data_IF_046719585840
#
_entry.id   IF_046719585840
#
_cell.length_a   1.000
_cell.length_b   1.000
_cell.length_c   1.000
_cell.angle_alpha   90.00
_cell.angle_beta   90.00
_cell.angle_gamma   90.00
#
_symmetry.space_group_name_H-M   'P 1'
#
loop_
_entity.id
_entity.type
_entity.pdbx_description
1 polymer ?
#
# COMPACT_ATOMS: atom_id res chain seq x y z
N UNK A 1 -5.31 -3.11 -13.14
CA UNK A 1 -6.96 -3.02 -13.54
C UNK A 1 -7.90 -3.29 -12.71
N UNK A 2 -9.09 -2.58 -12.74
CA UNK A 2 -9.98 -2.63 -12.16
C UNK A 2 -10.74 -3.76 -11.19
N UNK A 3 -10.27 -4.91 -10.82
CA UNK A 3 -10.33 -5.56 -10.05
C UNK A 3 -9.57 -5.33 -8.94
N UNK A 4 -8.48 -5.16 -9.05
CA UNK A 4 -7.72 -4.66 -8.00
C UNK A 4 -8.22 -3.62 -6.55
N UNK A 5 -9.11 -2.62 -7.57
CA UNK A 5 -9.90 -1.47 -6.69
C UNK A 5 -10.74 -2.38 -5.85
N UNK A 6 -11.41 -3.39 -6.84
CA UNK A 6 -12.48 -3.87 -6.05
C UNK A 6 -12.25 -4.95 -5.24
N UNK A 7 -10.91 -6.01 -5.28
CA UNK A 7 -10.69 -6.58 -4.09
C UNK A 7 -10.49 -5.59 -2.97
N UNK A 8 -9.74 -4.57 -3.21
CA UNK A 8 -9.37 -3.81 -1.55
C UNK A 8 -10.41 -3.54 -1.14
N UNK A 9 -11.89 -2.99 -2.01
CA UNK A 9 -12.96 -2.23 -1.11
C UNK A 9 -13.68 -3.55 -0.55
N UNK A 10 -13.20 -5.09 -0.93
CA UNK A 10 -14.10 -6.41 -0.61
C UNK A 10 -13.37 -6.45 0.96
N UNK A 11 -11.99 -6.42 0.61
CA UNK A 11 -11.36 -6.20 2.23
C UNK A 11 -11.57 -5.18 3.16
N UNK A 12 -11.52 -3.99 2.47
CA UNK A 12 -12.40 -3.33 3.54
C UNK A 12 -13.18 -3.55 4.07
N UNK A 13 -14.52 -3.73 3.20
CA UNK A 13 -15.74 -4.12 3.66
C UNK A 13 -16.05 -5.32 4.72
N UNK A 14 -15.36 -6.20 4.74
CA UNK A 14 -15.15 -7.72 5.16
C UNK A 14 -14.50 -6.61 6.67
N UNK A 15 -13.58 -5.92 6.84
CA UNK A 15 -12.96 -5.84 8.27
C UNK A 15 -13.93 -4.84 8.84
N UNK A 16 -14.46 -4.10 7.89
CA UNK A 16 -15.89 -2.86 8.50
C UNK A 16 -17.09 -3.45 8.86
N UNK A 17 -17.34 -4.65 8.49
CA UNK A 17 -18.54 -6.26 8.80
C UNK A 17 -17.87 -6.52 10.34
N UNK A 18 -16.65 -6.54 11.00
CA UNK A 18 -16.29 -7.30 12.04
C UNK A 18 -15.19 -8.44 12.01
N UNK A 19 -15.02 -8.34 10.41
CA UNK A 19 -14.10 -9.96 10.23
C UNK A 19 -12.73 -9.61 10.45
N UNK A 20 -11.82 -10.26 11.13
CA UNK A 20 -10.44 -9.64 12.13
C UNK A 20 -9.22 -10.20 10.61
N UNK A 21 -9.87 -9.57 9.66
CA UNK A 21 -8.89 -9.09 8.55
C UNK A 21 -7.72 -7.99 8.61
N UNK A 22 -7.45 -7.18 9.42
CA UNK A 22 -6.97 -6.05 9.43
C UNK A 22 -5.74 -6.50 10.44
N UNK A 23 -4.48 -6.23 10.51
CA UNK A 23 -3.45 -6.54 11.15
C UNK A 23 -3.86 -6.21 12.77
N UNK A 24 -2.68 -7.99 13.41
CA UNK A 24 -3.41 -8.15 14.78
C UNK A 24 -4.48 -8.34 14.56
N UNK A 25 -5.32 -9.08 13.88
CA UNK A 25 -6.32 -9.87 13.68
C UNK A 25 -7.87 -8.87 14.26
N UNK A 26 -7.37 -7.62 13.80
CA UNK A 26 -8.65 -6.60 13.81
C UNK A 26 -9.73 -6.66 13.38
N UNK A 27 -11.05 -6.08 13.48
CA UNK A 27 -12.17 -5.70 12.79
C UNK A 27 -12.84 -5.00 13.35
N UNK A 28 -13.79 -4.29 12.83
CA UNK A 28 -14.81 -3.29 12.84
C UNK A 28 -14.66 -2.04 12.43
N UNK A 29 -15.50 -0.90 12.96
CA UNK A 29 -15.41 0.37 12.39
C UNK A 29 -14.08 1.31 13.23
N UNK A 30 -14.07 0.88 14.36
CA UNK A 30 -13.19 1.45 15.71
C UNK A 30 -11.48 1.40 14.71
N UNK A 31 -11.49 0.17 13.74
CA UNK A 31 -9.77 0.40 13.42
C UNK A 31 -9.65 1.44 12.54
N UNK A 32 -11.03 2.34 12.00
CA UNK A 32 -10.59 3.23 11.39
C UNK A 32 -10.68 4.51 11.77
N UNK A 33 -10.84 4.72 13.42
CA UNK A 33 -10.28 5.76 14.50
C UNK A 33 -8.96 5.42 14.81
N UNK A 34 -8.09 4.26 14.95
CA UNK A 34 -6.90 4.18 15.01
C UNK A 34 -5.57 4.82 13.96
N UNK A 35 -4.40 4.57 14.61
CA UNK A 35 -3.81 4.71 13.95
C UNK A 35 -2.95 4.44 12.50
N UNK A 36 -3.48 3.05 12.09
CA UNK A 36 -3.37 2.38 10.87
C UNK A 36 -4.21 2.87 9.31
N UNK A 37 -5.45 3.84 10.19
CA UNK A 37 -6.30 3.76 8.85
C UNK A 37 -6.05 4.27 7.74
N UNK A 38 -5.16 5.81 7.75
CA UNK A 38 -4.53 6.00 7.00
C UNK A 38 -3.92 4.85 5.99
N UNK A 39 -3.22 3.82 6.26
CA UNK A 39 -3.16 3.23 5.19
C UNK A 39 -4.15 2.02 4.57
N UNK A 40 -5.09 1.90 5.32
CA UNK A 40 -6.39 1.00 4.33
C UNK A 40 -6.91 1.79 3.64
N UNK A 41 -6.86 3.13 3.40
CA UNK A 41 -7.23 3.47 2.77
C UNK A 41 -6.57 3.74 1.31
N UNK A 42 -5.01 3.80 2.16
CA UNK A 42 -3.99 3.69 1.20
C UNK A 42 -3.95 2.89 0.27
N UNK A 43 -4.16 1.45 0.49
CA UNK A 43 -4.22 0.39 -0.05
C UNK A 43 -5.22 0.35 -0.72
N UNK A 44 -6.66 0.50 -1.32
CA UNK A 44 -7.64 0.87 -1.90
C UNK A 44 -6.87 2.11 -3.15
N UNK A 45 -6.82 3.29 -2.75
CA UNK A 45 -6.02 4.30 -4.00
C UNK A 45 -4.44 3.20 -4.35
N UNK A 46 -4.17 2.76 -3.58
CA UNK A 46 -2.59 2.21 -4.33
C UNK A 46 -2.77 0.94 -5.66
N UNK A 47 -3.89 0.21 -4.98
CA UNK A 47 -4.77 -0.72 -5.77
C UNK A 47 -4.61 -0.66 -7.35
N UNK A 48 -5.42 1.13 -7.38
CA UNK A 48 -6.19 1.29 -8.62
C UNK A 48 -5.30 1.98 -9.20
N UNK A 49 -4.04 2.61 -8.87
CA UNK A 49 -2.86 3.37 -9.07
C UNK A 49 -2.13 2.06 -9.98
N UNK A 50 -1.62 1.54 -9.11
CA UNK A 50 -0.59 0.05 -9.63
C UNK A 50 -1.28 -0.57 -10.43
N UNK A 51 -2.55 -0.75 -10.52
CA UNK A 51 -3.11 -1.56 -11.67
C UNK A 51 -3.63 -0.58 -13.06
N UNK A 52 -3.75 0.56 -12.98
CA UNK A 52 -3.87 1.41 -14.35
C UNK A 52 -2.21 1.54 -14.59
N UNK A 53 -1.17 1.95 -13.87
CA UNK A 53 -0.10 2.34 -14.00
C UNK A 53 0.61 0.96 -14.97
N UNK A 54 0.30 -0.18 -14.28
CA UNK A 54 0.85 -1.20 -15.02
C UNK A 54 0.28 -1.32 -16.31
N UNK A 55 -1.21 -1.21 -16.41
CA UNK A 55 -1.29 -1.38 -17.84
C UNK A 55 -1.16 -0.52 -18.84
N UNK A 56 -0.83 0.57 -18.34
CA UNK A 56 -0.73 1.97 -19.29
C UNK A 56 0.90 1.42 -19.51
N UNK A 57 1.99 1.19 -19.16
CA UNK A 57 3.26 0.88 -19.25
C UNK A 57 3.43 -0.56 -20.03
N UNK A 58 2.49 -1.44 -19.63
CA UNK A 58 3.04 -2.73 -20.53
C UNK A 58 1.94 -3.10 -21.31
N UNK A 59 2.09 -2.49 -22.62
CA UNK A 59 1.11 -2.60 -23.52
C UNK A 59 0.75 -4.08 -24.06
N UNK A 60 0.07 -4.34 -24.36
CA UNK A 60 -0.50 -6.06 -24.51
C UNK A 60 0.03 -6.50 -25.29
N UNK A 61 0.72 -6.27 -26.57
CA UNK A 61 0.84 -6.69 -27.85
C UNK A 61 2.40 -6.39 -27.99
N UNK A 62 3.37 -5.73 -27.41
CA UNK A 62 4.91 -5.89 -27.83
C UNK A 62 5.69 -5.30 -26.62
N UNK A 63 5.33 -5.56 -25.38
CA UNK A 63 6.41 -5.27 -24.61
C UNK A 63 7.79 -6.53 -24.62
N UNK A 64 8.55 -6.09 -24.52
CA UNK A 64 9.63 -7.26 -23.95
C UNK A 64 9.71 -7.36 -22.89
N UNK A 65 10.52 -8.34 -22.41
CA UNK A 65 10.96 -9.16 -20.73
C UNK A 65 10.96 -7.74 -20.31
N UNK A 66 12.18 -7.10 -20.80
CA UNK A 66 12.91 -5.80 -19.92
C UNK A 66 11.56 -4.77 -19.48
N UNK A 67 10.87 -4.21 -20.37
CA UNK A 67 9.71 -3.01 -20.48
C UNK A 67 8.85 -3.75 -19.15
N UNK A 68 8.27 -4.80 -19.28
CA UNK A 68 7.38 -5.50 -18.73
C UNK A 68 8.23 -5.28 -16.93
N UNK A 69 9.32 -5.58 -16.83
CA UNK A 69 9.70 -5.98 -15.63
C UNK A 69 9.86 -4.14 -15.00
N UNK A 70 10.34 -3.27 -15.88
CA UNK A 70 10.05 -2.01 -15.76
C UNK A 70 8.59 -0.77 -15.28
N UNK A 71 7.84 -1.80 -15.95
CA UNK A 71 6.63 -1.43 -15.97
C UNK A 71 5.86 -1.87 -14.65
N UNK A 72 6.29 -3.28 -14.23
CA UNK A 72 5.89 -3.57 -12.66
C UNK A 72 7.08 -2.77 -11.86
N UNK A 73 7.96 -2.57 -11.74
CA UNK A 73 8.70 -2.36 -10.66
C UNK A 73 8.25 -1.06 -10.55
N UNK A 74 8.00 -0.03 -11.43
CA UNK A 74 7.28 1.40 -11.42
C UNK A 74 6.26 1.54 -10.52
N UNK A 75 5.26 0.41 -11.21
CA UNK A 75 3.55 0.28 -10.80
C UNK A 75 3.86 0.06 -9.15
N UNK A 76 4.91 -0.97 -8.68
CA UNK A 76 5.02 -1.19 -7.32
C UNK A 76 5.74 -0.31 -6.83
N UNK A 77 6.23 0.19 -6.59
CA UNK A 77 7.48 1.55 -6.05
C UNK A 77 6.16 2.51 -5.95
N UNK A 78 5.11 3.62 -7.05
CA UNK A 78 3.95 4.04 -6.59
C UNK A 78 3.45 4.10 -6.17
N UNK A 79 2.68 2.45 -5.68
CA UNK A 79 1.70 1.75 -5.04
C UNK A 79 2.47 2.18 -3.73
N UNK A 80 3.75 1.38 -3.26
CA UNK A 80 4.60 1.84 -1.62
C UNK A 80 4.38 3.09 -1.64
N UNK A 81 4.88 3.89 -2.20
CA UNK A 81 4.70 5.80 -2.33
C UNK A 81 3.73 6.16 -1.70
N UNK A 82 2.06 5.44 -2.49
CA UNK A 82 1.08 5.91 -2.48
C UNK A 82 0.32 5.45 -0.64
N UNK A 83 0.67 4.33 -0.38
CA UNK A 83 0.25 3.77 0.78
C UNK A 83 1.21 4.58 1.90
N UNK A 84 2.70 4.56 1.70
CA UNK A 84 3.01 5.30 2.73
C UNK A 84 2.29 6.56 2.89
N UNK A 85 2.56 7.76 2.01
CA UNK A 85 1.72 9.19 2.03
C UNK A 85 0.24 8.88 2.53
N UNK A 86 -0.23 8.32 2.34
CA UNK A 86 -1.58 8.29 3.28
C UNK A 86 -1.86 8.09 4.55
N UNK A 87 -0.59 6.41 4.94
CA UNK A 87 -0.42 6.00 6.05
C UNK A 87 0.29 7.02 7.09
N UNK A 88 1.30 7.65 6.26
CA UNK A 88 1.81 8.40 7.34
C UNK A 88 1.56 9.76 7.29
N UNK A 89 0.79 10.18 7.09
CA UNK A 89 -0.09 12.27 6.98
C UNK A 89 -0.96 11.61 7.96
N UNK A 90 -1.62 10.73 7.65
CA UNK A 90 -2.75 9.88 8.98
C UNK A 90 -2.04 9.25 10.63
N UNK A 91 -1.25 8.87 10.19
CA UNK A 91 -0.61 8.82 11.15
C UNK A 91 -0.37 9.76 12.29
N UNK A 92 0.79 10.42 11.29
CA UNK A 92 1.06 11.90 12.50
C UNK A 92 -0.07 12.75 12.52
N UNK A 93 -1.07 13.28 12.04
CA UNK A 93 -2.23 13.84 12.27
C UNK A 93 -2.73 13.08 14.20
N UNK A 94 -3.04 11.46 13.75
CA UNK A 94 -3.16 10.62 14.84
C UNK A 94 -2.50 10.83 15.97
N UNK A 95 -1.29 10.93 16.20
CA UNK A 95 -0.21 10.71 16.72
C UNK A 95 -0.19 12.73 17.41
N UNK A 96 -0.25 13.33 16.80
CA UNK A 96 -0.49 15.10 16.99
C UNK A 96 -1.44 14.87 17.38
N UNK A 97 -2.68 14.58 17.50
CA UNK A 97 -3.92 14.57 18.25
C UNK A 97 -3.67 13.82 20.11
N UNK A 98 -3.19 12.78 19.86
CA UNK A 98 -3.01 11.93 21.44
C UNK A 98 -2.12 12.51 21.93
N UNK A 99 -1.00 13.60 21.81
CA UNK A 99 0.35 13.64 22.44
C UNK A 99 0.25 15.41 22.17
N UNK A 100 -0.44 16.17 22.56
CA UNK A 100 -0.86 17.56 22.52
C UNK A 100 0.54 18.23 23.79
N UNK A 101 1.03 19.08 22.81
CA UNK A 101 2.33 19.97 23.33
C UNK A 101 3.77 19.35 22.82
N UNK A 102 3.55 18.33 22.27
CA UNK A 102 4.88 17.99 22.15
C UNK A 102 5.46 18.32 21.00
N UNK A 103 6.49 18.84 20.93
CA UNK A 103 7.03 19.28 19.63
C UNK A 103 6.89 18.57 18.23
N UNK A 104 6.75 19.19 17.07
CA UNK A 104 5.87 18.75 15.98
C UNK A 104 7.20 17.55 15.60
N UNK A 105 9.19 18.02 15.55
CA UNK A 105 9.98 17.72 15.24
C UNK A 105 9.77 16.08 15.40
N UNK A 106 9.50 16.20 17.00
CA UNK A 106 9.49 14.87 17.58
C UNK A 106 8.25 13.78 17.15
N UNK A 107 6.88 14.30 17.35
CA UNK A 107 5.98 13.57 16.03
C UNK A 107 6.26 13.09 14.67
N UNK A 108 7.09 13.93 14.26
CA UNK A 108 7.13 13.90 12.72
C UNK A 108 8.34 12.25 12.99
N UNK A 109 9.42 12.39 14.13
CA UNK A 109 10.08 10.98 14.28
C UNK A 109 9.63 9.82 14.49
N UNK A 110 8.38 9.80 15.41
CA UNK A 110 7.58 8.88 15.63
C UNK A 110 6.84 8.55 14.88
N UNK A 111 6.15 9.42 13.98
CA UNK A 111 5.31 8.45 12.51
C UNK A 111 6.52 8.12 11.72
N UNK A 112 7.68 8.61 11.46
CA UNK A 112 8.23 8.33 10.47
C UNK A 112 8.88 6.55 11.26
N UNK A 113 9.79 6.35 12.50
CA UNK A 113 10.25 5.56 13.13
C UNK A 113 9.06 3.95 13.29
N UNK A 114 7.85 4.50 13.05
CA UNK A 114 6.72 2.90 13.66
C UNK A 114 6.21 3.36 12.38
N UNK A 115 6.03 4.14 11.32
CA UNK A 115 5.10 3.98 9.79
C UNK A 115 5.61 3.63 8.54
N UNK A 116 6.78 3.85 8.55
CA UNK A 116 7.32 3.80 7.19
C UNK A 116 9.25 2.68 7.81
N UNK A 117 10.23 3.54 8.78
CA UNK A 117 11.46 2.87 8.54
C UNK A 117 11.14 1.36 8.43
N UNK A 118 10.84 0.64 9.84
CA UNK A 118 10.57 -0.90 9.40
C UNK A 118 9.91 -1.67 8.38
N UNK A 119 9.37 -1.30 7.33
CA UNK A 119 8.53 -1.17 6.24
C UNK A 119 9.44 -1.04 5.18
N UNK A 120 10.41 -0.38 4.91
CA UNK A 120 11.00 0.26 3.85
C UNK A 120 11.65 -1.34 3.43
N UNK A 121 12.59 -1.89 4.17
CA UNK A 121 13.59 -2.79 3.60
C UNK A 121 12.68 -3.92 2.86
N UNK A 122 11.38 -4.64 4.11
CA UNK A 122 10.59 -5.57 3.26
C UNK A 122 9.72 -4.79 2.46
N UNK A 123 9.33 -4.09 1.97
CA UNK A 123 8.73 -3.78 0.57
C UNK A 123 9.33 -3.49 -0.05
N UNK A 124 10.56 -3.49 -0.16
CA UNK A 124 11.79 -3.45 -1.41
C UNK A 124 11.84 -4.86 -1.69
N UNK A 125 11.51 -5.65 -0.79
CA UNK A 125 12.11 -7.50 -0.86
C UNK A 125 10.35 -8.10 -1.47
N UNK A 126 9.37 -7.22 -1.02
CA UNK A 126 8.38 -7.78 -1.31
C UNK A 126 8.27 -7.48 -3.51
N UNK A 127 8.56 -6.16 -3.52
CA UNK A 127 8.58 -5.86 -4.78
C UNK A 127 9.59 -6.37 -5.49
N UNK A 128 10.69 -6.96 -5.46
CA UNK A 128 11.89 -7.92 -5.81
C UNK A 128 10.85 -9.38 -6.35
N UNK A 129 9.97 -9.88 -4.89
CA UNK A 129 9.54 -10.93 -5.36
C UNK A 129 8.37 -11.11 -6.39
N UNK A 130 7.43 -9.67 -6.23
CA UNK A 130 6.47 -9.54 -7.60
C UNK A 130 7.04 -9.62 -8.83
N UNK A 131 7.65 -9.01 -9.12
CA UNK A 131 8.20 -8.66 -10.33
C UNK A 131 8.71 -10.18 -10.91
N UNK A 132 9.60 -10.95 -10.04
CA UNK A 132 9.62 -12.27 -10.69
C UNK A 132 8.44 -13.10 -10.71
N UNK A 133 7.42 -12.76 -9.92
CA UNK A 133 6.14 -13.61 -10.14
C UNK A 133 5.87 -13.46 -11.76
N UNK A 134 5.69 -12.12 -11.70
CA UNK A 134 5.45 -11.48 -13.35
C UNK A 134 6.35 -11.93 -14.64
N UNK A 135 6.94 -12.61 -14.34
CA UNK A 135 7.81 -12.96 -15.78
C UNK A 135 7.27 -14.16 -15.40
N UNK A 136 7.20 -15.22 -14.84
CA UNK A 136 7.01 -16.70 -14.69
C UNK A 136 5.46 -17.08 -15.00
N UNK A 137 4.66 -15.77 -14.75
CA UNK A 137 3.61 -15.81 -15.14
C UNK A 137 2.89 -15.83 -16.95
N UNK A 138 3.60 -14.50 -17.54
CA UNK A 138 4.13 -14.05 -18.82
C UNK A 138 4.54 -15.66 -19.42
N UNK A 139 5.73 -16.31 -18.86
CA UNK A 139 6.35 -17.44 -19.68
C UNK A 139 5.00 -18.44 -20.01
N UNK A 140 4.23 -18.64 -19.16
CA UNK A 140 2.74 -19.76 -19.02
C UNK A 140 1.79 -19.43 -19.95
N UNK A 141 1.66 -18.54 -20.52
CA UNK A 141 0.65 -18.03 -21.38
C UNK A 141 1.26 -18.05 -22.38
#
# INVERSE_FOLDING_TARGET
>A
GPWALTSQLLYISMGLAGLPVFAGFKGGPMVLAGPTAGYIIGFAVAAYFCGFLYQNLNTENRSSAAESLLAGFSSCIAGVLIIYLFGYVHLFGFLFSLFPGRPTSDIILMAWKSGIEPFIIIDLLKVLIIINVLELGKKRK
#
